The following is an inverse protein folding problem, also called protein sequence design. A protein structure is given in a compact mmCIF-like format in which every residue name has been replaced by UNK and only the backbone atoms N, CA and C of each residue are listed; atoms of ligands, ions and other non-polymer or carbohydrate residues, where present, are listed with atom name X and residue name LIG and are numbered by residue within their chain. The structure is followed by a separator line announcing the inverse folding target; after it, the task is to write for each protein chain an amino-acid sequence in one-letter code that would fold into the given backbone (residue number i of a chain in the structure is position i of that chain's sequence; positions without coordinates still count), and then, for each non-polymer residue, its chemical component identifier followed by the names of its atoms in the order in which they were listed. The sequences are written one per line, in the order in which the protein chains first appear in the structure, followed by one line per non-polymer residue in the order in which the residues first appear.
data_IF_025098719051
#
_entry.id   IF_025098719051
#
_cell.length_a   1.000
_cell.length_b   1.000
_cell.length_c   1.000
_cell.angle_alpha   90.00
_cell.angle_beta   90.00
_cell.angle_gamma   90.00
#
_symmetry.space_group_name_H-M   'P 1'
#
loop_
_entity.id
_entity.type
_entity.pdbx_description
1 polymer ?
#
# COMPACT_ATOMS: atom_id res chain seq x y z
N UNK A 1 -11.18 30.10 -7.36
CA UNK A 1 -11.03 28.85 -7.42
C UNK A 1 -12.31 28.24 -7.08
N UNK A 2 -12.78 27.21 -7.80
CA UNK A 2 -13.76 26.30 -6.54
C UNK A 2 -13.50 25.08 -5.98
N UNK A 3 -13.62 25.58 -4.78
CA UNK A 3 -12.69 24.52 -3.86
C UNK A 3 -13.29 22.46 -4.38
N UNK A 4 -13.01 22.21 -5.26
CA UNK A 4 -13.51 20.78 -5.33
C UNK A 4 -14.12 19.80 -3.98
N UNK A 5 -14.96 19.62 -4.15
CA UNK A 5 -15.16 18.80 -2.87
C UNK A 5 -14.80 18.23 -1.93
N UNK A 6 -14.21 18.31 -0.72
CA UNK A 6 -13.58 17.37 -0.43
C UNK A 6 -13.56 15.87 -0.03
N UNK A 7 -14.55 15.63 -0.34
CA UNK A 7 -15.29 13.93 -0.94
C UNK A 7 -13.93 13.98 -2.48
N UNK A 8 -14.39 14.12 -3.08
CA UNK A 8 -13.70 14.29 -4.38
C UNK A 8 -11.67 13.92 -4.96
N UNK A 9 -11.13 14.22 -3.23
CA UNK A 9 -9.87 14.46 -3.65
C UNK A 9 -9.85 13.22 -2.44
N UNK A 10 -10.71 13.03 -1.27
CA UNK A 10 -10.13 11.83 -0.63
C UNK A 10 -10.89 10.11 -0.96
N UNK A 11 -11.91 10.57 -1.39
CA UNK A 11 -12.36 9.11 -1.58
C UNK A 11 -11.32 8.18 -2.26
N UNK A 12 -10.73 9.07 -3.71
CA UNK A 12 -10.07 8.01 -4.21
C UNK A 12 -8.48 7.37 -3.38
N UNK A 13 -7.88 8.52 -2.85
CA UNK A 13 -6.98 8.23 -2.32
C UNK A 13 -7.03 7.23 -1.05
N UNK A 14 -8.29 7.52 -0.87
CA UNK A 14 -8.60 6.13 0.37
C UNK A 14 -8.89 4.82 -0.34
N UNK A 15 -10.04 5.07 -0.93
CA UNK A 15 -10.71 3.57 -1.53
C UNK A 15 -9.61 3.00 -2.26
N UNK A 16 -8.70 3.68 -3.51
CA UNK A 16 -7.61 2.87 -4.44
C UNK A 16 -6.67 1.91 -3.88
N UNK A 17 -5.99 2.59 -2.23
CA UNK A 17 -4.97 2.04 -1.85
C UNK A 17 -5.36 1.12 -0.71
N UNK A 18 -6.71 1.04 -0.03
CA UNK A 18 -7.18 0.26 0.61
C UNK A 18 -7.84 -0.62 -0.55
N UNK A 19 -8.20 -0.80 -1.70
CA UNK A 19 -8.82 -1.97 -2.50
C UNK A 19 -7.73 -2.80 -2.71
N UNK A 20 -6.66 -2.07 -3.33
CA UNK A 20 -5.36 -2.57 -3.57
C UNK A 20 -4.58 -3.76 -2.52
N UNK A 21 -4.77 -3.36 -1.26
CA UNK A 21 -4.09 -3.85 0.04
C UNK A 21 -5.05 -4.95 0.13
N UNK A 22 -6.43 -5.08 0.50
CA UNK A 22 -7.79 -5.75 0.37
C UNK A 22 -7.16 -6.91 -0.91
N UNK A 23 -7.27 -6.81 -1.81
CA UNK A 23 -6.48 -7.73 -2.88
C UNK A 23 -5.58 -8.50 -2.54
N UNK A 24 -4.80 -7.69 -2.24
CA UNK A 24 -3.37 -8.42 -1.82
C UNK A 24 -3.48 -9.27 -1.16
N UNK A 25 -4.23 -8.95 0.62
CA UNK A 25 -3.75 -9.90 1.19
C UNK A 25 -5.27 -10.80 1.12
N UNK A 26 -6.44 -10.77 0.34
CA UNK A 26 -7.04 -11.72 -0.18
C UNK A 26 -6.56 -12.75 -1.05
N UNK A 27 -5.62 -12.41 -2.00
CA UNK A 27 -4.63 -13.39 -2.26
C UNK A 27 -3.79 -13.59 -1.34
N UNK A 28 -2.93 -13.03 -0.65
CA UNK A 28 -2.68 -14.15 0.16
C UNK A 28 -2.77 -14.56 1.31
N UNK A 29 -4.65 -14.70 1.44
CA UNK A 29 -4.74 -15.47 2.19
C UNK A 29 -5.40 -17.01 1.32
N UNK A 30 -5.80 -16.59 0.32
CA UNK A 30 -6.14 -18.26 -0.69
C UNK A 30 -4.48 -18.51 -0.69
N UNK A 31 -3.30 -18.23 -0.72
CA UNK A 31 -2.16 -18.78 -0.63
C UNK A 31 -2.14 -19.37 0.52
N UNK A 32 -1.91 -18.70 1.35
CA UNK A 32 -1.79 -19.22 2.98
C UNK A 32 -3.12 -20.55 3.01
N UNK A 33 -3.87 -20.66 2.87
CA UNK A 33 -5.06 -22.02 3.16
C UNK A 33 -3.88 -23.06 1.90
N UNK A 34 -3.84 -22.55 1.26
CA UNK A 34 -3.59 -23.54 0.17
C UNK A 34 -1.74 -24.18 0.35
N UNK A 35 -1.22 -23.21 0.84
CA UNK A 35 -0.05 -23.56 1.15
C UNK A 35 0.50 -24.67 2.77
N UNK A 36 -1.10 -24.22 3.24
CA UNK A 36 -1.06 -24.77 4.86
C UNK A 36 0.18 -23.69 5.95
N UNK A 37 0.53 -22.81 5.20
CA UNK A 37 1.46 -21.37 5.79
C UNK A 37 0.87 -19.88 6.31
N UNK A 38 0.45 -20.23 7.39
CA UNK A 38 0.05 -18.73 7.79
C UNK A 38 1.26 -17.86 8.04
N UNK A 39 2.11 -18.14 7.85
CA UNK A 39 3.73 -16.71 8.11
C UNK A 39 3.47 -16.07 7.17
N UNK A 40 2.84 -16.34 5.93
CA UNK A 40 3.23 -15.95 4.73
C UNK A 40 2.62 -14.31 5.03
N UNK A 41 1.57 -14.27 5.56
CA UNK A 41 0.93 -13.10 5.99
C UNK A 41 1.94 -11.66 6.26
N UNK A 42 2.96 -12.56 7.32
CA UNK A 42 3.90 -11.82 7.88
C UNK A 42 5.14 -11.05 6.75
N UNK A 43 5.20 -11.88 5.59
CA UNK A 43 6.26 -11.41 4.87
C UNK A 43 5.91 -10.08 3.92
N UNK A 44 4.75 -10.08 4.05
CA UNK A 44 3.89 -9.15 2.93
C UNK A 44 3.31 -7.79 3.51
N UNK A 45 3.90 -7.53 4.75
CA UNK A 45 3.55 -6.07 5.50
C UNK A 45 4.17 -5.23 4.59
N UNK A 46 5.15 -5.59 4.73
CA UNK A 46 6.17 -4.43 3.81
C UNK A 46 5.98 -3.93 2.24
N UNK A 47 5.57 -5.26 1.56
CA UNK A 47 5.25 -5.31 0.41
C UNK A 47 3.86 -4.26 -0.06
N UNK A 48 2.70 -4.77 1.13
CA UNK A 48 1.34 -4.04 1.52
C UNK A 48 1.49 -2.74 1.54
N UNK A 49 2.25 -2.04 2.27
CA UNK A 49 2.42 -0.90 2.74
C UNK A 49 2.89 0.15 1.38
N UNK A 50 3.83 -0.31 1.05
CA UNK A 50 4.80 0.29 -0.23
C UNK A 50 3.59 0.26 -1.23
N UNK A 51 3.06 -0.66 -1.66
CA UNK A 51 1.78 -0.57 -2.78
C UNK A 51 0.72 0.31 -2.60
N UNK A 52 0.52 0.30 -0.97
CA UNK A 52 -0.81 1.42 -0.48
C UNK A 52 0.10 2.91 -0.59
N UNK A 53 0.75 2.83 -0.67
CA UNK A 53 1.73 4.52 -0.81
C UNK A 53 1.44 4.88 -2.23
N UNK A 54 2.33 3.99 -3.10
CA UNK A 54 2.82 3.81 -4.50
C UNK A 54 0.87 3.83 -5.33
N UNK A 55 0.22 3.26 -5.05
CA UNK A 55 -1.44 3.34 -4.84
C UNK A 55 -1.71 4.93 -4.43
N UNK A 56 -1.82 5.69 -3.66
CA UNK A 56 -1.95 6.95 -3.02
C UNK A 56 -1.47 7.82 -3.54
N UNK A 57 -0.16 7.50 -4.13
CA UNK A 57 0.83 8.13 -4.89
C UNK A 57 0.08 9.02 -6.55
N UNK A 58 -0.74 7.46 -7.24
CA UNK A 58 -1.11 7.87 -8.17
C UNK A 58 -2.22 8.22 -8.26
N UNK A 59 -3.16 7.79 -7.30
CA UNK A 59 -4.51 8.00 -7.63
C UNK A 59 -4.69 9.27 -6.82
N UNK A 60 -4.24 10.02 -5.78
CA UNK A 60 -3.98 11.35 -4.98
C UNK A 60 -4.09 12.50 -5.91
N UNK A 61 -4.30 13.68 -5.51
CA UNK A 61 -3.69 14.81 -5.55
C UNK A 61 -3.11 15.60 -4.61
N UNK A 62 -1.77 16.36 -4.73
CA UNK A 62 -1.10 17.05 -4.13
C UNK A 62 0.35 17.45 -4.68
N UNK A 63 1.34 17.43 -3.94
CA UNK A 63 2.19 17.77 -3.95
C UNK A 63 3.40 16.56 -4.55
N UNK A 64 3.78 16.29 -5.76
CA UNK A 64 4.26 15.19 -6.11
C UNK A 64 5.76 14.68 -5.19
N UNK A 65 7.05 15.68 -5.36
CA UNK A 65 7.85 14.80 -4.69
C UNK A 65 8.14 14.77 -3.16
N UNK A 66 6.81 15.28 -2.33
CA UNK A 66 6.60 14.87 -1.09
C UNK A 66 6.29 13.18 -1.18
N UNK A 67 4.72 13.27 -1.70
CA UNK A 67 4.52 11.86 -2.30
C UNK A 67 5.06 11.10 -2.84
N UNK A 68 6.33 11.04 -3.67
CA UNK A 68 7.47 10.31 -4.06
C UNK A 68 8.43 9.88 -2.79
N UNK A 69 8.80 11.14 -2.47
CA UNK A 69 9.97 10.60 -0.86
C UNK A 69 9.31 9.62 0.12
N UNK A 70 7.84 9.88 -0.07
CA UNK A 70 7.55 8.97 1.69
C UNK A 70 7.00 8.10 0.84
N UNK A 71 6.33 7.78 -0.46
CA UNK A 71 6.01 6.28 -1.23
C UNK A 71 7.88 5.63 -1.18
N UNK A 72 8.64 6.19 -1.70
CA UNK A 72 10.42 5.71 -1.75
C UNK A 72 10.94 5.43 -0.31
N UNK A 73 10.64 6.10 1.17
CA UNK A 73 10.45 5.87 2.12
C UNK A 73 9.99 4.80 2.60
N UNK A 74 9.05 4.51 2.38
CA UNK A 74 7.73 3.28 2.90
C UNK A 74 8.44 2.02 2.18
N UNK A 75 8.83 2.30 0.81
CA UNK A 75 10.00 1.07 0.09
C UNK A 75 11.04 0.46 0.56
N UNK A 76 11.69 1.37 1.00
CA UNK A 76 12.81 1.08 1.70
C UNK A 76 13.17 0.50 3.20
N UNK A 77 11.89 1.02 3.54
CA UNK A 77 11.25 0.48 5.15
C UNK A 77 11.21 -1.14 5.01
N UNK A 78 9.75 -1.24 4.10
CA UNK A 78 9.54 -2.53 3.63
C UNK A 78 10.76 -3.27 3.65
N UNK A 79 11.40 -3.12 2.58
CA UNK A 79 12.76 -4.05 1.81
C UNK A 79 13.62 -3.97 3.56
N UNK A 80 13.71 -3.27 3.86
CA UNK A 80 14.95 -3.04 5.31
C UNK A 80 14.00 -4.18 6.27
N UNK A 81 12.58 -4.31 6.09
CA UNK A 81 12.13 -5.02 7.43
C UNK A 81 12.49 -6.79 6.53
N UNK A 82 12.25 -6.39 5.58
CA UNK A 82 11.98 -8.14 4.72
C UNK A 82 13.36 -8.42 4.66
N UNK A 83 14.54 -8.15 4.48
CA UNK A 83 15.85 -8.20 4.99
C UNK A 83 16.14 -8.64 6.57
N UNK A 84 15.77 -8.13 7.51
CA UNK A 84 16.01 -8.57 9.25
C UNK A 84 15.05 -9.83 9.20
N UNK A 85 14.01 -9.92 8.49
CA UNK A 85 13.27 -11.12 9.33
C UNK A 85 13.31 -12.35 8.27
N UNK A 86 13.71 -12.11 7.20
CA UNK A 86 14.35 -13.35 6.10
C UNK A 86 15.86 -13.97 6.93
#
# INVERSE_FOLDING_TARGET
MPALPLAQVLWPALLWPTGAVLLLFLAQWVASVRLQDASLVDRFWGPAFALGAWVAFAAGQGWPPRAALVSSLVSLWGLRLGWHIH
#
